data_IF_110768527015
#
_entry.id   IF_110768527015
#
_cell.length_a   1.000
_cell.length_b   1.000
_cell.length_c   1.000
_cell.angle_alpha   90.00
_cell.angle_beta   90.00
_cell.angle_gamma   90.00
#
_symmetry.space_group_name_H-M   'P 1'
#
loop_
_entity.id
_entity.type
_entity.pdbx_description
1 polymer ?
#
# COMPACT_ATOMS: atom_id res chain seq x y z
N UNK A 1 -20.09 -14.29 29.93
CA UNK A 1 -19.32 -13.55 29.43
C UNK A 1 -19.83 -11.99 30.14
N UNK A 2 -20.58 -11.30 28.66
CA UNK A 2 -20.93 -9.83 29.08
C UNK A 2 -21.73 -9.64 30.28
N UNK A 3 -22.61 -10.46 30.58
CA UNK A 3 -23.24 -10.44 32.65
C UNK A 3 -21.89 -10.79 33.38
N UNK A 4 -20.94 -10.96 33.15
CA UNK A 4 -19.84 -11.34 34.30
C UNK A 4 -18.72 -10.42 34.19
N UNK A 5 -18.30 -9.84 33.12
CA UNK A 5 -18.10 -8.29 32.97
C UNK A 5 -18.50 -7.33 33.19
N UNK A 6 -19.70 -6.99 32.94
CA UNK A 6 -20.98 -6.07 33.74
C UNK A 6 -20.95 -6.48 35.46
N UNK A 7 -20.84 -7.77 35.64
CA UNK A 7 -20.94 -8.00 37.67
C UNK A 7 -19.53 -7.90 37.95
N UNK A 8 -18.74 -7.93 37.18
CA UNK A 8 -16.99 -7.82 38.07
C UNK A 8 -17.04 -6.14 37.95
N UNK A 9 -17.16 -5.35 37.04
CA UNK A 9 -17.00 -3.80 37.38
C UNK A 9 -17.78 -2.96 38.24
N UNK A 10 -19.14 -3.61 38.43
CA UNK A 10 -20.02 -3.42 39.18
C UNK A 10 -19.62 -3.08 41.18
N UNK A 11 -19.16 -4.44 41.32
CA UNK A 11 -18.31 -5.30 42.59
C UNK A 11 -16.80 -4.13 42.76
N UNK A 12 -16.57 -3.92 41.91
CA UNK A 12 -15.17 -3.01 41.81
C UNK A 12 -15.76 -1.55 42.27
N UNK A 13 -16.44 -1.09 41.86
CA UNK A 13 -16.93 0.35 41.95
C UNK A 13 -17.59 0.89 43.75
N UNK A 14 -18.17 -0.43 44.19
CA UNK A 14 -18.79 -0.90 45.75
C UNK A 14 -17.25 -1.04 46.26
N UNK A 15 -16.09 -1.26 46.16
CA UNK A 15 -15.27 -1.88 47.07
C UNK A 15 -14.17 -0.47 46.81
N UNK A 16 -14.02 0.27 46.16
CA UNK A 16 -12.52 1.71 46.44
C UNK A 16 -13.86 2.63 47.68
N UNK A 17 -14.90 2.32 47.77
CA UNK A 17 -15.17 3.50 48.70
C UNK A 17 -14.82 2.43 50.34
N UNK A 18 -14.42 1.56 51.05
CA UNK A 18 -13.81 0.64 52.17
C UNK A 18 -12.68 0.31 51.93
N UNK A 19 -11.85 0.70 52.61
CA UNK A 19 -10.51 -0.24 53.30
C UNK A 19 -9.31 0.18 53.18
N UNK A 20 -8.72 1.16 54.43
CA UNK A 20 -7.60 0.79 54.54
C UNK A 20 -6.63 -0.61 54.79
N UNK A 21 -5.22 -0.26 54.52
CA UNK A 21 -4.49 -1.19 55.78
C UNK A 21 -4.64 -2.77 55.98
N UNK A 22 -3.55 -3.73 55.16
CA UNK A 22 -2.51 -4.37 56.33
C UNK A 22 -2.34 -5.76 55.46
N UNK A 23 -1.04 -6.47 56.23
CA UNK A 23 -0.46 -7.03 55.21
C UNK A 23 -0.37 -8.62 55.34
N UNK A 24 0.57 -9.58 54.33
CA UNK A 24 1.48 -10.76 54.41
C UNK A 24 0.59 -12.09 53.83
N UNK A 25 1.41 -12.44 52.91
CA UNK A 25 1.69 -13.80 52.59
C UNK A 25 0.92 -15.10 51.96
N UNK A 26 1.74 -15.18 50.78
CA UNK A 26 1.58 -16.48 50.20
C UNK A 26 0.88 -17.14 49.76
N UNK A 27 0.36 -17.27 48.58
CA UNK A 27 0.22 -18.69 47.77
C UNK A 27 -0.47 -18.79 46.69
N UNK A 28 0.32 -18.90 45.17
CA UNK A 28 -0.73 -19.32 43.96
C UNK A 28 -1.22 -17.85 43.33
N UNK A 29 -0.40 -16.79 42.93
CA UNK A 29 -1.19 -15.58 42.57
C UNK A 29 -0.43 -15.83 40.80
N UNK A 30 -1.20 -17.01 40.39
CA UNK A 30 -1.38 -16.43 38.55
C UNK A 30 -1.16 -15.12 38.63
N UNK A 31 -0.34 -14.11 37.98
CA UNK A 31 -0.31 -12.79 38.10
C UNK A 31 -1.51 -12.13 37.21
N UNK A 32 -2.02 -11.81 38.52
CA UNK A 32 -3.33 -11.01 37.96
C UNK A 32 -3.17 -9.59 37.71
N UNK A 33 -2.23 -9.03 36.86
CA UNK A 33 -1.62 -7.57 36.74
C UNK A 33 -1.72 -7.48 35.51
N UNK A 34 -2.29 -7.91 34.60
CA UNK A 34 -2.24 -7.67 32.71
C UNK A 34 -3.81 -7.38 32.57
N UNK A 35 -4.97 -7.24 33.10
CA UNK A 35 -6.43 -6.68 32.50
C UNK A 35 -6.37 -5.40 33.04
N UNK A 36 -5.56 -4.60 32.65
CA UNK A 36 -5.91 -2.99 32.59
C UNK A 36 -7.19 -3.11 31.45
N UNK A 37 -8.11 -2.32 31.80
CA UNK A 37 -8.70 -1.28 31.03
C UNK A 37 -9.22 -0.78 29.68
N UNK A 38 -9.06 -2.78 28.95
CA UNK A 38 -9.38 -2.66 27.64
C UNK A 38 -10.79 -3.21 27.81
N UNK A 39 -11.77 -1.83 26.74
CA UNK A 39 -13.42 -1.74 26.66
C UNK A 39 -13.25 -3.23 25.80
N UNK A 40 -14.74 -3.91 26.17
CA UNK A 40 -14.90 -5.03 26.09
C UNK A 40 -14.73 -4.95 23.75
N UNK A 41 -15.18 -4.18 23.18
CA UNK A 41 -14.74 -4.04 21.95
C UNK A 41 -13.24 -4.57 21.30
N UNK A 42 -12.74 -3.88 22.17
CA UNK A 42 -11.41 -4.60 21.98
C UNK A 42 -10.48 -5.27 22.31
N UNK A 43 -11.15 -6.25 23.23
CA UNK A 43 -10.85 -7.33 24.15
C UNK A 43 -11.41 -8.19 22.77
N UNK A 44 -12.37 -8.11 22.34
CA UNK A 44 -13.15 -9.25 21.37
C UNK A 44 -12.78 -9.18 20.02
N UNK A 45 -11.92 -7.66 19.56
CA UNK A 45 -11.49 -7.79 18.45
C UNK A 45 -10.41 -8.56 18.66
N UNK A 46 -9.48 -8.13 19.30
CA UNK A 46 -8.11 -8.56 19.49
C UNK A 46 -8.02 -10.06 19.30
N UNK A 47 -8.88 -10.41 19.92
CA UNK A 47 -9.12 -12.22 20.12
C UNK A 47 -9.69 -12.67 19.03
N UNK A 48 -9.88 -12.14 18.08
CA UNK A 48 -10.28 -12.76 16.59
C UNK A 48 -11.94 -13.10 16.99
N UNK A 49 -12.51 -12.07 17.50
CA UNK A 49 -13.79 -13.00 18.05
C UNK A 49 -14.63 -11.97 17.21
N UNK A 50 -14.91 -11.59 16.04
CA UNK A 50 -15.26 -10.77 15.18
C UNK A 50 -17.04 -10.56 15.38
N UNK A 51 -17.32 -11.65 15.51
CA UNK A 51 -18.69 -12.11 16.39
C UNK A 51 -19.18 -11.15 17.10
N UNK A 52 -18.58 -11.48 18.10
CA UNK A 52 -18.63 -10.85 19.33
C UNK A 52 -18.54 -9.74 19.24
N UNK A 53 -17.42 -9.18 18.61
CA UNK A 53 -17.33 -8.02 18.42
C UNK A 53 -18.44 -6.70 17.76
N UNK A 54 -19.01 -7.43 16.27
CA UNK A 54 -20.16 -6.85 15.75
C UNK A 54 -21.73 -7.15 16.90
N UNK A 55 -21.59 -7.84 17.63
CA UNK A 55 -22.72 -8.10 18.48
C UNK A 55 -22.49 -6.86 19.85
N UNK A 56 -21.24 -6.44 20.22
CA UNK A 56 -20.94 -5.59 21.05
C UNK A 56 -21.67 -4.31 20.13
N UNK A 57 -21.06 -4.20 19.00
CA UNK A 57 -21.05 -2.81 17.98
C UNK A 57 -22.64 -2.53 17.89
N UNK A 58 -23.56 -3.56 17.20
CA UNK A 58 -24.69 -3.12 17.16
C UNK A 58 -25.72 -3.01 18.68
N UNK A 59 -25.06 -3.42 19.53
CA UNK A 59 -25.33 -3.28 20.89
C UNK A 59 -25.66 -1.89 21.31
N UNK A 60 -24.36 -1.26 21.25
CA UNK A 60 -24.16 0.08 21.58
C UNK A 60 -24.78 0.89 20.37
N UNK A 61 -24.83 0.60 19.21
CA UNK A 61 -25.21 1.74 18.39
C UNK A 61 -27.00 1.94 18.50
N UNK A 62 -27.43 0.58 19.03
CA UNK A 62 -28.94 0.66 19.42
C UNK A 62 -29.27 1.39 21.19
N UNK A 63 -28.18 1.46 21.41
CA UNK A 63 -28.52 2.09 23.02
C UNK A 63 -27.56 3.34 23.01
N UNK A 64 -27.44 4.61 21.90
CA UNK A 64 -26.46 5.24 21.95
C UNK A 64 -27.18 6.21 23.34
N UNK A 65 -28.49 6.29 23.79
CA UNK A 65 -28.48 7.20 24.82
C UNK A 65 -28.15 7.02 26.05
N UNK A 66 -27.97 5.62 26.21
CA UNK A 66 -27.68 5.09 27.60
C UNK A 66 -25.97 4.78 27.34
N UNK A 67 -25.49 4.48 26.26
CA UNK A 67 -24.01 4.03 26.44
C UNK A 67 -22.91 5.05 26.06
N UNK A 68 -22.24 5.35 26.62
CA UNK A 68 -21.10 6.46 25.74
C UNK A 68 -20.11 5.72 24.85
N UNK A 69 -20.51 5.24 23.87
CA UNK A 69 -19.58 4.63 23.00
C UNK A 69 -19.14 5.26 21.79
N UNK A 70 -17.84 5.47 21.95
CA UNK A 70 -17.23 6.17 20.69
C UNK A 70 -16.29 5.53 20.03
N UNK A 71 -16.94 5.28 18.42
CA UNK A 71 -17.08 4.25 17.36
C UNK A 71 -14.95 4.61 17.10
N UNK A 72 -14.30 5.77 17.45
CA UNK A 72 -13.04 6.65 17.06
C UNK A 72 -12.18 6.17 18.32
N UNK A 73 -12.75 5.64 19.73
CA UNK A 73 -11.70 5.18 21.24
C UNK A 73 -10.74 4.63 20.80
N UNK A 74 -9.30 5.06 21.15
CA UNK A 74 -8.41 4.59 20.99
C UNK A 74 -7.73 4.08 22.02
N UNK A 75 -7.41 3.15 21.66
CA UNK A 75 -6.26 2.34 23.10
C UNK A 75 -5.10 3.11 23.83
N UNK A 76 -4.46 2.69 24.54
CA UNK A 76 -2.63 3.50 25.11
C UNK A 76 -2.37 3.65 23.81
N UNK A 77 -2.40 2.87 23.14
CA UNK A 77 -1.36 2.78 21.38
C UNK A 77 -1.55 3.35 20.53
N UNK A 78 -2.70 4.43 20.57
CA UNK A 78 -3.67 4.63 19.25
C UNK A 78 -4.32 4.29 18.66
N UNK A 79 -4.69 2.77 18.77
CA UNK A 79 -5.18 2.09 18.08
C UNK A 79 -6.71 2.24 17.97
N UNK A 80 -7.38 2.29 16.95
CA UNK A 80 -8.91 2.28 17.21
C UNK A 80 -9.85 0.86 16.99
N UNK A 81 -10.96 0.87 17.14
CA UNK A 81 -11.42 -0.71 16.54
C UNK A 81 -11.60 -0.46 15.22
N UNK A 82 -11.20 0.37 14.32
CA UNK A 82 -11.04 0.21 12.82
C UNK A 82 -9.55 -0.46 12.25
N UNK A 83 -8.69 0.14 13.04
CA UNK A 83 -7.01 -0.63 13.07
C UNK A 83 -7.21 -1.97 13.63
N UNK A 84 -7.82 -2.80 14.49
CA UNK A 84 -8.22 -3.85 15.12
C UNK A 84 -8.46 -4.79 13.74
N UNK A 85 -9.57 -4.36 13.51
CA UNK A 85 -10.33 -4.92 12.54
C UNK A 85 -9.68 -4.62 11.19
N UNK A 86 -8.95 -4.05 10.73
CA UNK A 86 -8.37 -3.95 9.44
C UNK A 86 -7.65 -4.72 8.90
N UNK A 87 -7.31 -5.99 10.00
CA UNK A 87 -6.48 -7.17 10.03
C UNK A 87 -7.47 -8.16 9.90
N UNK A 88 -8.76 -8.16 10.03
CA UNK A 88 -9.21 -8.87 10.04
C UNK A 88 -10.44 -9.01 9.16
N UNK A 89 -12.09 -9.31 9.80
CA UNK A 89 -12.73 -9.66 8.70
C UNK A 89 -13.50 -8.65 8.34
N UNK A 90 -14.22 -9.26 7.12
CA UNK A 90 -14.36 -7.71 6.31
C UNK A 90 -15.96 -6.97 6.67
N UNK A 91 -16.79 -8.34 7.11
CA UNK A 91 -17.83 -7.57 8.25
C UNK A 91 -17.55 -6.39 8.85
N UNK A 92 -16.76 -6.79 10.10
CA UNK A 92 -16.85 -6.13 10.95
C UNK A 92 -16.03 -4.86 10.28
N UNK A 93 -14.81 -4.97 9.15
CA UNK A 93 -14.41 -3.41 8.87
C UNK A 93 -15.23 -2.81 8.42
N UNK A 94 -16.58 -3.55 7.41
CA UNK A 94 -17.60 -2.84 6.83
C UNK A 94 -18.72 -2.09 7.68
N UNK A 95 -18.63 -2.88 8.71
CA UNK A 95 -19.95 -2.26 10.09
C UNK A 95 -19.33 -0.91 10.78
N UNK A 96 -18.20 -1.15 10.72
CA UNK A 96 -17.23 0.04 11.73
C UNK A 96 -17.55 0.99 10.52
N UNK A 97 -16.90 1.05 9.08
CA UNK A 97 -16.99 2.02 8.27
C UNK A 97 -18.56 2.73 8.15
N UNK A 98 -19.55 2.44 8.15
CA UNK A 98 -20.77 2.29 8.36
C UNK A 98 -21.54 3.54 9.36
N UNK A 99 -20.35 3.42 10.30
CA UNK A 99 -21.01 4.54 11.98
C UNK A 99 -20.70 5.46 11.52
N UNK A 100 -21.40 5.98 11.76
CA UNK A 100 -21.82 7.80 11.65
C UNK A 100 -20.63 8.20 12.16
N UNK A 101 -20.37 9.65 12.09
CA UNK A 101 -18.93 9.89 12.82
C UNK A 101 -17.55 9.15 12.89
N UNK A 102 -17.38 8.34 12.19
CA UNK A 102 -16.26 7.19 11.68
C UNK A 102 -15.25 8.15 11.19
N UNK A 103 -13.94 8.18 11.86
CA UNK A 103 -12.87 9.06 11.57
C UNK A 103 -11.93 7.75 11.29
N UNK A 104 -11.41 7.49 9.70
CA UNK A 104 -10.38 6.69 9.01
C UNK A 104 -9.27 7.24 8.81
N UNK A 105 -9.15 8.54 9.43
CA UNK A 105 -7.54 8.74 8.95
C UNK A 105 -6.90 8.76 10.46
N UNK A 106 -7.96 8.65 11.91
CA UNK A 106 -6.85 8.04 13.25
C UNK A 106 -5.49 7.62 13.22
N UNK A 107 -4.69 7.91 13.76
CA UNK A 107 -3.25 7.38 13.49
C UNK A 107 -2.80 6.75 14.83
N UNK A 108 -2.10 5.17 15.16
CA UNK A 108 -1.91 5.01 16.59
C UNK A 108 -0.39 5.61 16.63
N UNK A 109 0.31 5.25 17.55
CA UNK A 109 1.68 5.70 17.86
C UNK A 109 2.75 5.61 16.90
N UNK A 110 2.30 4.91 15.77
CA UNK A 110 3.10 4.67 14.68
C UNK A 110 3.06 5.22 13.42
N UNK A 111 2.01 6.32 13.56
CA UNK A 111 1.12 7.47 12.29
C UNK A 111 0.84 6.49 11.84
N UNK A 112 0.81 4.87 11.90
CA UNK A 112 -0.28 4.66 10.54
C UNK A 112 -1.95 4.28 11.14
N UNK A 113 -2.38 4.77 9.94
CA UNK A 113 -4.04 5.10 10.15
C UNK A 113 -4.03 3.55 9.26
N UNK A 114 -5.51 3.24 9.97
CA UNK A 114 -6.33 1.67 9.73
C UNK A 114 -5.92 1.30 8.59
N UNK A 115 -6.31 2.02 7.35
CA UNK A 115 -5.55 1.81 5.74
C UNK A 115 -4.44 1.77 5.41
N UNK A 116 -3.37 2.13 6.46
CA UNK A 116 -2.14 1.09 6.16
C UNK A 116 -2.08 -0.17 6.39
N UNK A 117 -2.42 -0.32 7.90
CA UNK A 117 -3.02 -2.11 8.36
C UNK A 117 -3.89 -2.64 7.34
N UNK A 118 -5.16 -2.18 6.38
CA UNK A 118 -5.92 -2.72 5.66
C UNK A 118 -4.95 -3.29 4.37
N UNK A 119 -3.82 -2.09 3.74
CA UNK A 119 -3.12 -2.49 2.63
C UNK A 119 -2.49 -3.55 2.89
N UNK A 120 -1.77 -3.26 4.55
CA UNK A 120 -0.74 -4.34 4.61
C UNK A 120 -1.03 -5.90 5.00
N UNK A 121 -2.17 -6.53 5.69
CA UNK A 121 -2.81 -7.15 6.49
C UNK A 121 -3.77 -7.92 5.92
N UNK A 122 -4.71 -7.30 4.38
CA UNK A 122 -5.57 -8.08 4.17
C UNK A 122 -5.17 -8.95 3.12
N UNK A 123 -6.98 -10.01 3.69
CA UNK A 123 -6.29 -11.63 3.47
C UNK A 123 -7.15 -11.94 2.17
N UNK A 124 -7.76 -11.18 1.88
CA UNK A 124 -8.72 -11.33 0.60
C UNK A 124 -8.47 -11.20 -0.71
N UNK A 125 -8.64 -11.48 -1.76
CA UNK A 125 -8.34 -10.95 -3.00
C UNK A 125 -9.63 -9.87 -3.72
N UNK A 126 -10.59 -10.22 -3.00
CA UNK A 126 -11.78 -9.67 -3.52
C UNK A 126 -12.11 -7.87 -2.34
N UNK A 127 -11.04 -7.39 -2.50
CA UNK A 127 -11.12 -6.16 -1.25
C UNK A 127 -11.60 -4.53 -1.56
N UNK A 128 -11.96 -5.02 -3.39
CA UNK A 128 -12.84 -3.57 -3.81
C UNK A 128 -13.61 -2.81 -3.17
N UNK A 129 -14.82 -3.49 -2.32
CA UNK A 129 -16.07 -2.87 -2.20
C UNK A 129 -15.83 -1.96 -0.46
N UNK A 130 -14.79 -3.08 0.26
CA UNK A 130 -13.86 -2.25 1.35
C UNK A 130 -12.85 -1.03 0.94
N UNK A 131 -12.05 -1.14 -0.66
CA UNK A 131 -11.21 -0.48 -0.55
C UNK A 131 -12.29 0.98 -1.22
N UNK A 132 -13.03 0.97 -1.50
CA UNK A 132 -14.32 2.18 -2.35
C UNK A 132 -14.88 2.37 -1.00
N UNK A 133 -15.25 1.75 -0.24
CA UNK A 133 -16.01 2.25 1.31
C UNK A 133 -15.02 3.16 1.99
N UNK A 134 -13.35 2.73 2.37
CA UNK A 134 -12.10 3.87 2.85
C UNK A 134 -12.44 5.07 1.88
N UNK A 135 -12.43 5.06 0.91
CA UNK A 135 -12.18 6.27 -0.12
C UNK A 135 -13.29 7.26 0.09
N UNK A 136 -14.59 6.49 0.01
CA UNK A 136 -15.88 7.48 0.37
C UNK A 136 -15.72 8.29 1.45
N UNK A 137 -14.97 7.42 2.63
CA UNK A 137 -15.20 7.95 3.64
C UNK A 137 -14.10 8.79 4.71
N UNK A 138 -13.60 9.11 3.36
CA UNK A 138 -12.31 10.53 3.19
C UNK A 138 -11.14 10.05 3.61
N UNK A 139 -10.57 8.01 3.27
CA UNK A 139 -9.30 8.24 3.79
C UNK A 139 -8.37 8.88 2.87
N UNK A 140 -7.04 9.27 3.69
CA UNK A 140 -6.24 9.25 2.78
C UNK A 140 -5.24 9.01 2.40
N UNK A 141 -5.29 8.59 1.34
CA UNK A 141 -4.53 7.03 0.87
C UNK A 141 -3.04 7.29 0.83
N UNK A 142 -2.53 8.74 0.80
CA UNK A 142 -0.90 8.91 0.97
C UNK A 142 -0.42 9.50 1.95
N UNK A 143 -1.29 8.47 3.23
CA UNK A 143 -0.84 9.54 4.60
C UNK A 143 0.45 8.28 4.88
N UNK A 144 1.25 9.32 5.65
CA UNK A 144 2.30 8.82 6.13
C UNK A 144 3.01 8.28 8.16
N UNK A 145 3.04 7.52 8.00
CA UNK A 145 4.03 6.87 9.08
C UNK A 145 5.14 7.61 9.50
N UNK A 146 5.41 7.24 10.18
CA UNK A 146 6.94 7.36 11.43
C UNK A 146 8.13 7.45 10.31
N UNK A 147 7.81 6.56 9.47
CA UNK A 147 8.73 5.96 8.76
C UNK A 147 9.05 7.00 7.49
N UNK A 148 7.62 7.49 7.03
CA UNK A 148 7.37 8.15 5.80
C UNK A 148 7.07 6.86 4.84
N UNK A 149 6.50 5.87 5.34
CA UNK A 149 5.86 4.77 4.18
C UNK A 149 4.41 5.70 4.29
N UNK A 150 3.84 5.51 2.78
CA UNK A 150 2.35 5.55 2.28
C UNK A 150 1.87 4.02 2.59
N UNK A 151 0.56 4.51 2.61
CA UNK A 151 -0.84 2.53 2.22
C UNK A 151 0.17 1.95 0.99
N UNK A 152 0.54 2.61 0.14
CA UNK A 152 1.51 1.75 -1.22
C UNK A 152 2.49 0.60 -0.82
N UNK A 153 3.42 1.57 0.49
CA UNK A 153 4.95 1.08 0.82
C UNK A 153 4.21 -0.19 1.65
N UNK A 154 3.21 -0.08 2.18
CA UNK A 154 2.48 -1.17 2.86
C UNK A 154 2.46 -2.66 2.34
N UNK A 155 1.13 -2.00 0.89
CA UNK A 155 0.72 -3.18 0.51
C UNK A 155 1.76 -3.95 -0.10
N UNK A 156 3.17 -3.34 -0.68
CA UNK A 156 4.18 -4.00 -1.00
C UNK A 156 4.20 -5.11 -0.20
N UNK A 157 4.25 -4.77 1.12
CA UNK A 157 4.76 -5.58 1.79
C UNK A 157 3.52 -6.78 2.49
N UNK A 158 2.11 -6.85 1.44
CA UNK A 158 1.25 -7.77 2.48
C UNK A 158 2.10 -8.92 1.96
N UNK A 159 1.30 -10.15 2.41
CA UNK A 159 1.99 -11.35 1.52
C UNK A 159 1.24 -12.31 1.38
N UNK A 160 -0.21 -11.80 1.16
CA UNK A 160 -1.31 -12.76 0.50
C UNK A 160 -2.00 -11.87 -0.92
N UNK A 161 -2.01 -10.88 -1.15
CA UNK A 161 -2.95 -9.96 -2.27
C UNK A 161 -2.16 -9.01 -2.60
N UNK A 162 -0.66 -8.85 -2.48
CA UNK A 162 0.18 -7.64 -2.58
C UNK A 162 0.01 -6.87 -4.10
N UNK A 163 -0.02 -7.81 -4.96
CA UNK A 163 -0.41 -7.66 -6.57
C UNK A 163 -1.82 -6.96 -6.53
N UNK A 164 -2.54 -7.15 -6.08
CA UNK A 164 -4.00 -6.67 -6.69
C UNK A 164 -3.82 -5.62 -5.40
N UNK A 165 -3.71 -5.34 -4.42
CA UNK A 165 -4.09 -3.74 -3.26
C UNK A 165 -2.69 -3.33 -4.35
N UNK A 166 -1.46 -3.15 -4.26
CA UNK A 166 -0.85 -2.16 -5.44
C UNK A 166 -1.51 -1.70 -6.62
N UNK A 167 -2.38 -2.61 -7.24
CA UNK A 167 -3.03 -2.61 -8.65
C UNK A 167 -4.06 -1.14 -8.34
N UNK A 168 -5.36 -1.85 -7.15
CA UNK A 168 -6.17 -1.01 -6.49
C UNK A 168 -5.61 0.16 -6.14
N UNK A 169 -4.34 0.33 -5.14
CA UNK A 169 -4.35 2.14 -4.82
C UNK A 169 -3.43 2.80 -5.89
N UNK A 170 -2.79 2.31 -7.38
CA UNK A 170 -2.89 3.25 -8.08
C UNK A 170 -3.94 3.50 -9.22
N UNK A 171 -4.82 2.58 -9.31
CA UNK A 171 -6.06 3.26 -9.78
C UNK A 171 -7.15 3.74 -9.28
N UNK A 172 -6.87 4.18 -7.86
CA UNK A 172 -7.42 5.02 -7.08
C UNK A 172 -6.19 6.30 -6.61
N UNK A 173 -5.17 6.39 -7.72
CA UNK A 173 -4.54 7.62 -7.17
C UNK A 173 -3.21 7.95 -6.56
N UNK A 174 -2.75 6.45 -6.08
CA UNK A 174 -1.64 6.41 -4.70
C UNK A 174 -0.62 7.08 -5.45
N UNK A 175 -0.16 7.85 -4.71
CA UNK A 175 1.18 8.71 -5.20
C UNK A 175 2.62 7.62 -5.18
N UNK A 176 2.70 7.10 -6.30
CA UNK A 176 3.85 5.72 -6.24
C UNK A 176 5.43 6.47 -6.16
N UNK A 177 5.38 7.48 -6.15
CA UNK A 177 6.71 8.40 -5.97
C UNK A 177 7.28 9.12 -4.72
N UNK A 178 6.42 8.78 -3.90
CA UNK A 178 6.48 9.18 -2.42
C UNK A 178 7.87 8.27 -1.50
N UNK A 179 8.71 9.10 -1.00
CA UNK A 179 9.62 8.60 -0.79
C UNK A 179 9.77 8.14 1.37
N UNK A 180 10.26 6.93 1.45
CA UNK A 180 10.37 7.04 3.29
C UNK A 180 11.53 7.82 3.51
N UNK A 181 11.15 7.95 4.98
CA UNK A 181 11.91 8.84 5.53
C UNK A 181 14.10 8.36 5.10
N UNK A 182 14.10 7.00 4.60
CA UNK A 182 15.56 6.37 4.20
C UNK A 182 15.99 6.67 2.82
N UNK A 183 14.36 7.46 2.00
CA UNK A 183 14.24 7.79 0.35
C UNK A 183 14.49 6.74 -0.31
N UNK A 184 13.82 5.70 0.54
CA UNK A 184 13.01 4.67 -0.27
C UNK A 184 11.98 4.87 -1.26
N UNK A 185 11.53 4.52 -2.21
CA UNK A 185 10.59 4.20 -2.91
C UNK A 185 9.63 3.12 -3.20
N UNK A 186 8.33 3.21 -3.43
CA UNK A 186 7.83 2.06 -3.81
C UNK A 186 8.10 0.85 -4.50
N UNK A 187 9.16 1.45 -5.90
CA UNK A 187 9.51 0.20 -6.17
C UNK A 187 10.92 0.13 -6.03
N UNK A 188 12.02 0.96 -5.20
CA UNK A 188 12.83 0.10 -4.49
C UNK A 188 12.25 -0.72 -3.86
N UNK A 189 11.21 -0.77 -2.99
CA UNK A 189 10.87 -1.84 -2.07
C UNK A 189 10.42 -3.19 -2.98
N UNK A 190 9.89 -2.89 -3.94
CA UNK A 190 9.68 -4.25 -5.34
C UNK A 190 10.90 -4.64 -5.61
N UNK A 191 11.99 -4.20 -5.78
CA UNK A 191 12.97 -4.24 -6.45
C UNK A 191 13.64 -5.25 -4.78
N UNK A 192 13.87 -4.53 -3.72
CA UNK A 192 14.39 -5.80 -2.64
C UNK A 192 13.83 -6.42 -2.46
N UNK A 193 12.48 -7.06 -2.49
CA UNK A 193 11.51 -8.26 -2.76
C UNK A 193 11.73 -9.03 -3.85
N UNK A 194 12.60 -8.56 -4.49
CA UNK A 194 13.06 -9.42 -6.14
C UNK A 194 11.50 -9.79 -6.80
N UNK A 195 10.65 -9.00 -7.09
CA UNK A 195 9.60 -8.95 -7.28
C UNK A 195 8.93 -8.35 -8.58
N UNK A 196 9.05 -9.06 -9.99
CA UNK A 196 9.11 -8.48 -11.25
C UNK A 196 7.72 -7.94 -11.44
N UNK A 197 6.78 -8.82 -11.17
CA UNK A 197 5.72 -8.21 -11.04
C UNK A 197 5.02 -6.92 -10.71
N UNK A 198 5.55 -6.68 -9.31
CA UNK A 198 5.07 -5.61 -8.73
C UNK A 198 6.39 -4.07 -9.14
N UNK A 199 7.61 -4.61 -9.91
CA UNK A 199 8.23 -3.76 -10.70
C UNK A 199 7.76 -3.24 -12.02
N UNK A 200 6.85 -3.85 -12.32
CA UNK A 200 6.19 -3.34 -13.78
C UNK A 200 5.16 -2.75 -13.65
N UNK A 201 4.17 -3.20 -12.20
CA UNK A 201 3.16 -2.45 -12.27
C UNK A 201 3.05 -0.91 -11.80
N UNK A 202 3.72 -1.03 -10.73
CA UNK A 202 4.67 0.73 -10.23
C UNK A 202 4.96 1.45 -11.33
N UNK A 203 6.26 0.77 -12.26
CA UNK A 203 6.54 1.64 -13.41
C UNK A 203 5.25 1.59 -14.38
N UNK A 204 4.18 1.08 -14.55
CA UNK A 204 2.99 1.13 -15.47
C UNK A 204 2.43 2.19 -14.59
N UNK A 205 2.33 1.84 -13.38
CA UNK A 205 1.46 3.18 -12.48
C UNK A 205 1.92 4.65 -12.46
N UNK A 206 3.18 4.55 -13.16
CA UNK A 206 4.27 6.04 -13.25
C UNK A 206 5.18 6.53 -12.51
N UNK A 207 5.89 5.29 -11.58
CA UNK A 207 6.96 5.92 -10.73
C UNK A 207 8.54 5.89 -11.52
N UNK A 208 8.82 6.78 -10.70
CA UNK A 208 10.04 7.30 -11.56
C UNK A 208 11.16 6.68 -11.07
N UNK A 209 11.70 5.88 -12.22
CA UNK A 209 12.61 5.33 -11.76
C UNK A 209 13.89 6.19 -11.48
N UNK A 210 14.39 7.04 -11.95
CA UNK A 210 15.66 7.70 -11.55
C UNK A 210 15.76 8.47 -10.12
N UNK A 211 14.58 8.47 -9.24
CA UNK A 211 14.71 8.38 -8.26
C UNK A 211 15.82 8.03 -7.30
N UNK A 212 16.39 8.16 -6.28
CA UNK A 212 17.49 7.22 -5.87
C UNK A 212 17.23 7.14 -4.31
N UNK A 213 18.05 5.98 -3.78
CA UNK A 213 17.73 5.07 -3.04
C UNK A 213 18.90 6.28 -2.01
N UNK A 214 18.71 6.65 -0.37
CA UNK A 214 19.19 7.09 0.05
C UNK A 214 20.45 8.72 -0.58
N UNK A 215 19.72 8.68 -2.02
CA UNK A 215 19.99 10.20 -2.09
C UNK A 215 21.79 9.35 -3.61
N UNK A 216 21.60 8.46 -3.62
CA UNK A 216 22.86 7.54 -3.93
C UNK A 216 22.64 6.68 -4.93
N UNK A 217 21.92 5.68 -5.03
CA UNK A 217 21.36 4.35 -6.21
C UNK A 217 20.29 4.73 -6.32
N UNK A 218 20.44 4.69 -8.07
CA UNK A 218 18.92 4.42 -8.74
C UNK A 218 18.54 3.19 -8.57
N UNK A 219 17.29 3.02 -9.21
CA UNK A 219 16.25 1.39 -9.41
C UNK A 219 17.14 0.85 -9.65
N UNK A 220 17.72 0.96 -11.12
CA UNK A 220 18.74 -0.08 -11.66
C UNK A 220 19.89 -0.72 -11.00
N UNK A 221 20.59 0.42 -10.35
CA UNK A 221 21.78 0.38 -9.69
C UNK A 221 21.35 -1.01 -8.33
N UNK A 222 20.56 -0.64 -7.55
CA UNK A 222 19.99 -1.09 -6.76
C UNK A 222 19.43 -2.65 -7.17
N UNK A 223 18.58 -2.79 -8.55
CA UNK A 223 18.42 -4.31 -9.02
C UNK A 223 19.96 -4.94 -9.52
N UNK A 224 21.05 -4.08 -9.37
CA UNK A 224 21.89 -5.19 -10.07
C UNK A 224 23.04 -5.66 -8.61
N UNK A 225 22.65 -4.97 -7.52
CA UNK A 225 22.91 -5.26 -6.52
C UNK A 225 22.47 -6.55 -5.47
N UNK A 226 21.15 -6.52 -5.48
CA UNK A 226 19.97 -7.36 -5.73
C UNK A 226 20.11 -8.86 -6.46
N UNK A 227 20.71 -8.41 -7.23
CA UNK A 227 21.38 -10.00 -8.24
C UNK A 227 20.27 -10.64 -8.90
N UNK A 228 19.01 -10.41 -8.61
CA UNK A 228 17.56 -11.21 -9.35
C UNK A 228 18.22 -10.77 -10.68
N UNK A 229 18.01 -11.63 -11.84
CA UNK A 229 18.07 -11.59 -13.16
C UNK A 229 17.19 -11.27 -13.83
N UNK A 230 15.30 -11.43 -13.25
CA UNK A 230 14.59 -10.95 -13.90
C UNK A 230 14.15 -9.53 -13.55
N UNK A 231 14.64 -9.46 -12.47
CA UNK A 231 14.41 -7.49 -12.02
C UNK A 231 15.41 -7.08 -12.94
N UNK A 232 16.56 -7.62 -12.71
CA UNK A 232 17.53 -6.64 -13.55
C UNK A 232 16.98 -6.56 -15.23
N UNK A 233 17.14 -7.57 -15.75
CA UNK A 233 15.96 -7.45 -17.65
C UNK A 233 15.29 -6.52 -17.58
N UNK A 234 14.34 -6.90 -16.47
CA UNK A 234 13.12 -5.62 -16.99
C UNK A 234 13.52 -3.88 -16.33
N UNK A 235 14.21 -4.07 -15.17
CA UNK A 235 14.74 -2.56 -14.53
C UNK A 235 15.37 -1.93 -16.22
N UNK A 236 16.47 -3.11 -16.36
CA UNK A 236 17.65 -2.20 -17.82
C UNK A 236 16.59 -2.21 -18.88
N UNK A 237 15.54 -3.00 -19.46
CA UNK A 237 14.68 -2.41 -20.37
C UNK A 237 13.88 -1.44 -20.28
N UNK A 238 13.68 -0.73 -19.17
CA UNK A 238 12.80 0.69 -18.67
C UNK A 238 14.13 1.84 -18.38
N UNK A 239 15.41 1.24 -17.89
CA UNK A 239 16.40 2.27 -18.12
C UNK A 239 16.87 2.53 -19.27
N UNK A 240 17.02 1.56 -20.71
CA UNK A 240 17.48 1.56 -21.86
C UNK A 240 16.34 2.71 -22.27
N UNK A 241 15.20 2.68 -22.05
CA UNK A 241 13.88 3.51 -22.96
C UNK A 241 14.21 4.72 -22.19
N UNK A 242 14.75 5.02 -20.58
CA UNK A 242 14.84 6.16 -20.45
C UNK A 242 15.79 6.64 -20.61
N UNK A 243 17.07 6.50 -20.88
CA UNK A 243 18.23 6.81 -21.30
C UNK A 243 18.32 7.17 -23.15
N UNK A 244 17.57 6.75 -23.99
CA UNK A 244 17.21 7.01 -25.18
C UNK A 244 16.41 8.28 -25.27
N UNK A 245 15.14 8.72 -24.07
CA UNK A 245 14.26 9.80 -24.17
C UNK A 245 15.51 10.69 -23.54
N UNK A 246 15.88 10.22 -22.43
CA UNK A 246 16.95 11.51 -22.10
C UNK A 246 17.72 12.24 -22.99
N UNK A 247 18.55 11.37 -24.08
CA UNK A 247 19.37 11.78 -25.02
C UNK A 247 18.64 12.41 -26.33
N UNK A 248 17.66 12.51 -25.99
CA UNK A 248 16.43 13.31 -27.19
C UNK A 248 15.91 14.58 -25.96
N UNK A 249 16.28 15.05 -24.92
CA UNK A 249 15.41 15.83 -24.12
C UNK A 249 13.69 15.41 -24.35
N UNK A 250 13.56 14.01 -24.04
CA UNK A 250 12.01 13.67 -24.16
C UNK A 250 11.65 12.63 -23.11
N UNK A 251 12.20 13.07 -21.70
CA UNK A 251 12.23 12.34 -20.35
C UNK A 251 11.10 12.31 -19.80
N UNK A 252 10.01 13.49 -20.35
CA UNK A 252 7.93 13.80 -19.79
C UNK A 252 7.77 13.01 -20.59
N UNK A 253 7.79 12.31 -21.81
CA UNK A 253 7.14 11.26 -22.33
C UNK A 253 7.09 9.86 -21.69
N UNK A 254 8.06 9.81 -20.88
CA UNK A 254 9.22 8.40 -20.48
C UNK A 254 7.23 7.60 -19.94
N UNK A 255 6.48 7.85 -18.80
CA UNK A 255 5.62 7.43 -18.61
C UNK A 255 4.30 7.18 -19.06
N UNK A 256 3.79 8.05 -20.48
CA UNK A 256 2.81 7.72 -21.21
C UNK A 256 3.23 6.48 -22.65
N UNK A 257 4.40 6.38 -22.84
CA UNK A 257 5.33 5.59 -23.39
C UNK A 257 5.53 4.25 -22.59
N UNK A 258 5.64 3.92 -21.18
CA UNK A 258 5.46 2.54 -20.46
C UNK A 258 4.44 2.47 -20.31
N UNK A 259 3.37 2.92 -20.09
CA UNK A 259 1.58 2.64 -20.07
C UNK A 259 1.13 2.21 -21.43
N UNK A 260 1.53 1.96 -22.03
CA UNK A 260 1.30 1.89 -23.60
C UNK A 260 2.11 0.71 -23.64
N UNK A 261 1.80 -0.14 -23.02
CA UNK A 261 2.51 -1.33 -23.22
C UNK A 261 3.18 -2.20 -24.74
N UNK A 262 2.40 -1.87 -25.87
CA UNK A 262 2.69 -1.78 -26.95
C UNK A 262 4.10 -1.36 -27.84
N UNK A 263 4.38 -0.52 -26.62
CA UNK A 263 6.02 0.70 -27.64
C UNK A 263 6.89 -0.08 -27.09
N UNK A 264 7.36 -1.02 -26.40
CA UNK A 264 8.90 -1.35 -26.01
C UNK A 264 8.99 -1.83 -26.70
N UNK A 265 8.13 -3.00 -27.11
CA UNK A 265 8.99 -4.01 -28.47
C UNK A 265 8.79 -3.74 -29.66
N UNK A 266 8.41 -2.60 -29.81
CA UNK A 266 7.96 -2.21 -31.35
C UNK A 266 8.59 -0.46 -31.20
N UNK A 267 9.37 -0.13 -30.53
CA UNK A 267 9.68 1.63 -30.70
C UNK A 267 9.93 1.68 -31.73
N UNK A 268 10.83 0.94 -32.66
CA UNK A 268 10.89 0.88 -34.74
C UNK A 268 9.77 1.83 -35.28
N UNK A 269 8.10 1.36 -34.78
CA UNK A 269 6.94 1.24 -35.50
C UNK A 269 6.22 2.46 -34.85
N UNK A 270 6.81 3.39 -33.89
CA UNK A 270 6.50 5.09 -34.09
C UNK A 270 6.30 5.38 -34.96
N UNK A 271 4.92 6.06 -35.57
CA UNK A 271 4.45 6.69 -36.38
C UNK A 271 3.76 7.63 -35.86
N UNK A 272 3.44 8.68 -37.20
CA UNK A 272 2.44 9.72 -36.57
C UNK A 272 1.18 9.03 -36.25
N UNK A 273 0.60 8.17 -36.52
CA UNK A 273 -0.95 7.76 -36.12
C UNK A 273 -0.42 7.28 -34.56
N UNK A 274 0.45 6.93 -34.28
CA UNK A 274 0.93 5.96 -32.74
C UNK A 274 1.02 7.39 -31.93
N UNK A 275 2.35 8.73 -32.30
CA UNK A 275 1.96 9.30 -31.14
C UNK A 275 0.98 10.40 -31.42
N UNK A 276 0.02 10.56 -32.41
CA UNK A 276 -1.64 10.64 -32.38
C UNK A 276 -2.07 10.40 -30.88
N UNK A 277 -2.36 8.22 -31.32
CA UNK A 277 -2.68 7.79 -29.88
C UNK A 277 -2.52 8.30 -28.69
N UNK A 278 -0.91 8.86 -28.34
CA UNK A 278 -0.28 9.06 -27.07
C UNK A 278 -0.27 10.65 -27.10
N UNK A 279 -1.44 11.48 -27.89
CA UNK A 279 -1.28 12.96 -27.33
C UNK A 279 -0.02 13.48 -27.45
N UNK A 280 1.01 13.33 -28.68
CA UNK A 280 2.07 14.00 -28.55
C UNK A 280 2.00 14.82 -29.94
N UNK A 281 1.62 16.08 -29.45
CA UNK A 281 1.11 17.32 -30.83
C UNK A 281 2.33 18.12 -30.62
N UNK A 282 3.59 18.31 -30.13
CA UNK A 282 4.54 19.25 -30.30
C UNK A 282 5.56 18.83 -31.39
N UNK A 283 5.55 19.83 -32.71
CA UNK A 283 5.81 19.41 -33.76
C UNK A 283 7.44 18.63 -34.02
N UNK A 284 8.30 19.72 -32.65
CA UNK A 284 9.36 19.34 -32.99
C UNK A 284 9.72 17.85 -31.95
N UNK A 285 9.17 17.61 -30.79
CA UNK A 285 9.15 16.36 -30.33
C UNK A 285 8.81 15.11 -31.51
N UNK A 286 8.00 15.28 -32.33
CA UNK A 286 7.21 14.40 -33.33
C UNK A 286 8.39 14.04 -34.21
N UNK A 287 8.74 15.51 -34.51
CA UNK A 287 10.03 14.98 -35.69
C UNK A 287 11.43 14.40 -34.89
N UNK A 288 11.60 14.54 -34.03
CA UNK A 288 12.72 13.81 -32.80
C UNK A 288 12.22 12.60 -32.59
N UNK A 289 11.37 11.88 -32.36
CA UNK A 289 10.38 10.65 -32.29
C UNK A 289 11.13 9.89 -33.73
N UNK A 290 10.26 10.54 -34.46
CA UNK A 290 9.78 9.39 -36.37
C UNK A 290 11.24 10.05 -36.57
N UNK A 291 12.43 10.52 -36.61
CA UNK A 291 13.84 10.60 -37.00
C UNK A 291 14.45 9.60 -36.41
N UNK A 292 14.35 9.48 -34.93
CA UNK A 292 15.09 8.43 -34.69
C UNK A 292 14.48 7.20 -34.95
N UNK A 293 13.49 6.60 -34.59
CA UNK A 293 12.77 5.17 -34.41
C UNK A 293 12.66 5.22 -35.86
N UNK A 294 13.26 6.11 -37.27
CA UNK A 294 13.05 5.68 -38.51
C UNK A 294 14.75 5.31 -38.72
N UNK A 295 15.70 5.26 -37.82
CA UNK A 295 17.30 5.12 -37.80
C UNK A 295 17.20 3.83 -37.37
N UNK A 296 16.63 3.37 -36.40
CA UNK A 296 16.02 2.39 -35.50
C UNK A 296 15.90 1.51 -36.30
N UNK A 297 14.76 1.49 -37.20
CA UNK A 297 14.19 0.40 -37.69
C UNK A 297 15.00 -0.12 -39.19
N UNK A 298 15.97 0.96 -39.33
CA UNK A 298 16.91 0.95 -40.67
C UNK A 298 17.95 0.10 -40.30
N UNK A 299 18.74 0.33 -39.08
CA UNK A 299 19.54 -0.75 -38.25
C UNK A 299 18.92 -2.15 -37.74
N UNK A 300 17.58 -2.31 -37.53
CA UNK A 300 17.36 -2.98 -37.49
C UNK A 300 16.92 -4.29 -38.49
N UNK A 301 16.75 -3.50 -39.67
CA UNK A 301 16.73 -4.48 -40.87
C UNK A 301 17.96 -4.89 -41.48
N UNK A 302 19.16 -3.99 -41.44
CA UNK A 302 20.33 -4.17 -41.77
C UNK A 302 20.99 -5.36 -40.86
N UNK A 303 20.94 -5.63 -39.48
CA UNK A 303 20.95 -6.35 -38.85
C UNK A 303 20.04 -7.82 -38.65
N UNK A 304 18.94 -7.76 -39.29
CA UNK A 304 18.17 -8.61 -39.74
C UNK A 304 18.83 -9.76 -41.46
N UNK A 305 19.10 -8.81 -42.16
CA UNK A 305 19.75 -9.24 -43.41
C UNK A 305 21.25 -9.88 -43.11
N UNK A 306 21.90 -8.85 -42.58
CA UNK A 306 23.43 -10.23 -41.88
C UNK A 306 22.92 -11.32 -41.23
N UNK A 307 22.40 -11.39 -39.81
CA UNK A 307 21.84 -12.72 -39.75
C UNK A 307 21.35 -13.97 -40.51
N UNK A 308 20.38 -13.21 -41.41
CA UNK A 308 20.43 -13.96 -42.92
C UNK A 308 21.48 -14.55 -43.60
N UNK A 309 22.46 -13.52 -43.91
CA UNK A 309 23.43 -14.20 -44.77
C UNK A 309 24.64 -14.85 -44.28
N UNK A 310 24.78 -14.88 -42.76
CA UNK A 310 25.34 -15.67 -41.88
C UNK A 310 24.76 -16.93 -41.94
N UNK A 311 23.58 -17.43 -42.04
CA UNK A 311 22.52 -18.21 -41.92
C UNK A 311 22.70 -19.47 -42.71
N UNK A 312 23.21 -18.62 -44.22
CA UNK A 312 23.43 -19.49 -45.48
C UNK A 312 24.87 -19.65 -45.75
N UNK A 313 25.71 -19.00 -44.83
CA UNK A 313 27.23 -19.87 -44.97
C UNK A 313 27.28 -20.84 -44.06
#
# INVERSE_FOLDING_TARGET
>A
MLKEYLQFNSKKNNNNTSNTNTSSNNNTAISTNVINEKSPMFFAISNGSFALAKELLYYYLSHSKETKFDVNEADDYGYTPLHMASNGDDEMIMALLNCEGINVNLCNRDKNTPFHYFCQKYRYPNCNNLFKKFIEKGTDINALNHRGETPLHKAILNSNVRLIMVNVLLEYGADVNIMTTRGDTPLHYAIHLEREDLVEALIQGGADISLKERGKKTCYEVALEVGNQKVIETMKKYQDLYDWLKNLDLEQYFEKLVRNDFLMGQMHQINEQVLNSLNIQISGHRLKFIKHCGILKLKLERAKEKRALERIQ
#
